data_IF_353560902051
#
_entry.id   IF_353560902051
#
_cell.length_a   1.000
_cell.length_b   1.000
_cell.length_c   1.000
_cell.angle_alpha   90.00
_cell.angle_beta   90.00
_cell.angle_gamma   90.00
#
_symmetry.space_group_name_H-M   'P 1'
#
loop_
_entity.id
_entity.type
_entity.pdbx_description
1 polymer ?
#
# COMPACT_ATOMS: atom_id res chain seq x y z
N UNK A 1 9.20 13.26 7.09
CA UNK A 1 9.56 13.33 5.73
C UNK A 1 8.89 13.16 5.07
N UNK A 2 9.05 14.18 3.54
CA UNK A 2 7.82 14.21 2.71
C UNK A 2 7.18 12.95 2.59
N UNK A 3 8.06 11.66 2.25
CA UNK A 3 7.05 10.74 1.74
C UNK A 3 5.82 10.30 2.75
N UNK A 4 6.18 10.41 3.91
CA UNK A 4 5.43 10.16 4.99
C UNK A 4 4.29 11.07 4.83
N UNK A 5 4.58 12.33 5.18
CA UNK A 5 3.40 13.57 4.92
C UNK A 5 2.65 13.55 3.46
N UNK A 6 2.78 13.11 2.69
CA UNK A 6 2.69 12.98 1.32
C UNK A 6 1.63 11.70 1.12
N UNK A 7 2.33 10.58 1.82
CA UNK A 7 1.13 9.69 2.14
C UNK A 7 -0.18 10.05 2.88
N UNK A 8 0.26 10.12 4.27
CA UNK A 8 -0.95 10.76 5.55
C UNK A 8 -1.74 11.65 4.69
N UNK A 9 -1.91 13.19 4.03
CA UNK A 9 -1.93 13.59 3.62
C UNK A 9 -3.09 13.10 2.45
N UNK A 10 -2.99 12.12 2.21
CA UNK A 10 -3.68 11.54 0.58
C UNK A 10 -4.27 10.34 1.13
N UNK A 11 -4.62 10.11 2.14
CA UNK A 11 -5.33 9.44 3.08
C UNK A 11 -6.72 9.88 3.15
N UNK A 12 -7.80 9.51 2.67
CA UNK A 12 -9.65 9.09 3.16
C UNK A 12 -10.08 8.41 4.39
N UNK A 13 -9.41 7.12 4.09
CA UNK A 13 -10.53 6.27 5.09
C UNK A 13 -9.47 5.07 5.13
N UNK A 14 -10.10 4.51 6.29
CA UNK A 14 -9.01 3.44 6.77
C UNK A 14 -10.37 2.05 7.22
N UNK A 15 -10.19 1.02 7.19
CA UNK A 15 -11.71 0.68 7.19
C UNK A 15 -11.19 -0.98 7.28
N UNK A 16 -11.27 -1.26 8.83
CA UNK A 16 -11.15 -3.02 8.96
C UNK A 16 -12.18 -3.56 8.22
N UNK A 17 -11.60 -4.59 7.69
CA UNK A 17 -12.81 -5.79 7.19
C UNK A 17 -12.68 -7.06 7.57
N UNK A 18 -13.90 -7.79 7.53
CA UNK A 18 -14.13 -8.94 8.43
C UNK A 18 -13.25 -9.48 9.45
N UNK A 19 -12.78 -8.42 10.31
CA UNK A 19 -11.46 -8.88 11.27
C UNK A 19 -10.23 -9.23 10.43
N UNK A 20 -10.17 -9.10 9.91
CA UNK A 20 -9.01 -9.95 9.16
C UNK A 20 -7.71 -9.03 8.39
N UNK A 21 -8.24 -7.42 8.16
CA UNK A 21 -7.10 -6.72 7.20
C UNK A 21 -7.77 -5.33 7.30
N UNK A 22 -6.78 -4.43 7.05
CA UNK A 22 -7.33 -3.21 7.03
C UNK A 22 -7.22 -2.44 5.65
N UNK A 23 -8.16 -2.26 5.01
CA UNK A 23 -8.50 -1.09 3.60
C UNK A 23 -7.90 0.20 3.70
N UNK A 24 -6.51 0.31 3.38
CA UNK A 24 -6.02 1.80 3.26
C UNK A 24 -6.94 2.71 2.45
N UNK A 25 -7.35 3.64 2.30
CA UNK A 25 -7.86 4.22 0.99
C UNK A 25 -7.32 5.53 0.56
N UNK A 26 -6.46 5.74 -0.80
CA UNK A 26 -6.08 7.14 -0.91
C UNK A 26 -7.02 7.55 -1.97
N UNK A 27 -6.82 9.32 -1.99
CA UNK A 27 -7.94 9.99 -2.74
C UNK A 27 -7.82 9.69 -4.22
N UNK A 28 -6.79 9.01 -4.87
CA UNK A 28 -5.81 8.66 -5.97
C UNK A 28 -7.38 7.43 -6.55
N UNK A 29 -7.57 6.79 -5.51
CA UNK A 29 -8.47 5.83 -6.00
C UNK A 29 -7.47 4.39 -5.31
N UNK A 30 -6.30 4.36 -4.92
CA UNK A 30 -5.60 3.49 -4.62
C UNK A 30 -6.04 2.53 -3.11
N UNK A 31 -6.20 1.26 -3.18
CA UNK A 31 -6.09 0.87 -2.16
C UNK A 31 -5.02 -0.04 -1.64
N UNK A 32 -4.81 -0.02 0.11
CA UNK A 32 -3.68 -0.53 0.18
C UNK A 32 -4.14 -1.81 1.11
N UNK A 33 -4.51 -2.95 0.64
CA UNK A 33 -4.71 -3.77 2.26
C UNK A 33 -3.44 -4.14 2.63
N UNK A 34 -3.86 -3.93 4.33
CA UNK A 34 -2.70 -4.14 5.21
C UNK A 34 -3.19 -5.32 6.21
N UNK A 35 -1.97 -5.99 7.08
CA UNK A 35 -2.48 -7.27 7.88
C UNK A 35 -3.17 -6.47 8.90
N UNK A 36 -4.13 -7.41 9.62
CA UNK A 36 -5.01 -7.21 10.53
C UNK A 36 -3.57 -7.06 11.96
N UNK A 37 -2.46 -7.73 11.90
CA UNK A 37 -2.06 -7.35 13.10
C UNK A 37 0.21 -6.90 12.25
N UNK A 38 0.59 -6.28 13.12
CA UNK A 38 1.87 -5.95 12.60
C UNK A 38 1.41 -4.21 11.62
N UNK A 39 0.51 -3.24 11.93
CA UNK A 39 0.60 -2.71 11.35
C UNK A 39 1.12 -1.20 10.75
N UNK A 40 2.28 -1.32 11.97
CA UNK A 40 3.38 -0.18 11.97
C UNK A 40 3.96 -1.16 11.32
N UNK A 41 4.63 -2.54 11.00
CA UNK A 41 5.51 -2.88 10.18
C UNK A 41 5.14 -2.83 8.66
N UNK A 42 3.66 -3.25 8.24
CA UNK A 42 3.03 -2.64 7.14
C UNK A 42 3.44 -0.91 6.60
N UNK A 43 2.63 -0.18 7.41
CA UNK A 43 3.10 1.55 7.20
C UNK A 43 4.56 1.40 6.37
N UNK A 44 5.14 0.99 7.55
CA UNK A 44 7.22 1.43 6.89
C UNK A 44 7.30 0.64 5.48
N UNK A 45 6.92 -0.59 5.09
CA UNK A 45 6.65 -1.22 3.93
C UNK A 45 6.47 -0.13 2.61
N UNK A 46 5.08 0.72 3.60
CA UNK A 46 4.40 1.71 2.56
C UNK A 46 5.33 3.14 2.18
N UNK A 47 6.05 3.62 3.22
CA UNK A 47 6.77 4.68 3.43
C UNK A 47 7.75 3.86 2.10
N UNK A 48 8.48 2.98 2.20
CA UNK A 48 9.67 2.58 1.50
C UNK A 48 9.22 2.39 -0.36
N UNK A 49 8.02 1.80 -0.35
CA UNK A 49 7.40 2.06 -1.58
C UNK A 49 7.10 3.35 -2.40
N UNK A 50 6.96 4.33 -1.07
CA UNK A 50 6.51 5.77 -1.90
C UNK A 50 7.48 6.11 -2.06
N UNK A 51 8.97 5.84 -1.23
CA UNK A 51 10.67 6.92 -1.56
C UNK A 51 10.78 6.21 -2.87
N UNK A 52 11.09 5.01 -3.06
CA UNK A 52 11.46 3.72 -4.25
C UNK A 52 10.89 4.06 -5.44
N UNK A 53 9.28 4.08 -5.17
CA UNK A 53 8.59 3.93 -6.46
C UNK A 53 7.82 4.96 -6.98
N UNK A 54 7.12 5.67 -5.81
CA UNK A 54 6.51 6.90 -6.17
C UNK A 54 5.37 6.29 -6.10
N UNK A 55 4.71 5.07 -5.78
CA UNK A 55 3.41 4.76 -5.97
C UNK A 55 1.78 5.23 -5.96
N UNK A 56 2.34 6.46 -5.24
CA UNK A 56 0.73 7.46 -5.75
C UNK A 56 1.04 8.38 -6.86
N UNK A 57 2.42 8.06 -7.92
CA UNK A 57 2.18 8.82 -9.04
C UNK A 57 2.46 7.48 -9.87
N UNK A 58 2.39 6.19 -9.83
CA UNK A 58 1.53 5.08 -10.32
C UNK A 58 -0.11 4.83 -10.43
N UNK A 59 -0.29 4.33 -11.08
CA UNK A 59 -1.52 4.05 -11.58
C UNK A 59 -2.39 2.68 -10.97
N UNK A 60 -1.78 2.78 -9.81
CA UNK A 60 -1.80 1.85 -9.52
C UNK A 60 -3.55 1.39 -8.64
N UNK A 61 -4.15 0.69 -8.52
CA UNK A 61 -5.75 0.51 -7.98
C UNK A 61 -5.84 0.06 -6.70
N UNK A 62 -4.65 -0.88 -6.71
CA UNK A 62 -4.26 -2.10 -5.26
C UNK A 62 -2.85 -2.47 -5.06
N UNK A 63 -2.61 -2.06 -3.95
CA UNK A 63 -1.39 -2.62 -3.60
C UNK A 63 -1.87 -3.86 -2.29
N UNK A 64 -1.41 -4.83 -1.88
CA UNK A 64 -1.83 -5.95 -0.95
C UNK A 64 -0.12 -6.63 -0.43
N UNK A 65 0.13 -6.12 1.03
CA UNK A 65 0.83 -5.79 1.51
C UNK A 65 0.26 -7.44 3.01
N UNK A 66 -0.80 -8.26 2.31
CA UNK A 66 -0.57 -9.08 3.72
C UNK A 66 0.14 -10.43 3.61
N UNK A 67 0.81 -10.42 2.53
CA UNK A 67 2.31 -11.63 2.52
C UNK A 67 3.16 -11.12 2.94
N UNK A 68 3.66 -11.96 3.68
CA UNK A 68 4.93 -10.86 4.32
C UNK A 68 6.31 -11.30 3.37
N UNK A 69 6.05 -12.15 2.55
CA UNK A 69 7.06 -12.54 1.64
C UNK A 69 6.90 -11.94 0.08
N UNK A 70 5.82 -11.60 0.19
CA UNK A 70 5.55 -10.52 -1.78
C UNK A 70 4.57 -8.95 -1.20
N UNK A 71 4.85 -8.51 -2.20
CA UNK A 71 4.73 -7.24 -2.22
C UNK A 71 3.53 -7.20 -3.52
N UNK A 72 1.91 -7.15 -4.01
CA UNK A 72 1.54 -7.38 -4.66
C UNK A 72 0.84 -6.12 -5.28
N UNK A 73 1.26 -5.62 -6.44
CA UNK A 73 0.37 -4.09 -6.96
C UNK A 73 -0.76 -4.52 -8.25
N UNK A 74 -1.64 -3.80 -8.53
CA UNK A 74 -2.27 -4.01 -9.97
C UNK A 74 -2.52 -2.35 -10.62
N UNK A 75 -2.74 -2.30 -11.55
CA UNK A 75 -2.16 -1.19 -12.31
C UNK A 75 -3.95 -1.08 -12.81
N UNK A 76 -4.20 -2.10 -13.32
CA UNK A 76 -5.48 -2.11 -13.87
C UNK A 76 -6.73 -3.61 -13.04
N UNK A 77 -7.43 -3.60 -13.84
CA UNK A 77 -8.40 -5.07 -12.87
C UNK A 77 -7.73 -6.34 -13.28
N UNK A 78 -6.97 -6.65 -14.41
CA UNK A 78 -6.38 -7.46 -14.89
C UNK A 78 -4.98 -7.42 -15.03
N UNK A 79 -3.95 -6.65 -14.41
CA UNK A 79 -2.43 -6.59 -14.72
C UNK A 79 -1.93 -6.81 -13.29
N UNK A 80 -1.44 -7.68 -12.57
CA UNK A 80 -0.48 -6.95 -11.35
C UNK A 80 1.15 -7.09 -11.97
N UNK A 81 1.38 -6.42 -10.66
CA UNK A 81 3.19 -5.72 -10.54
C UNK A 81 3.44 -6.78 -9.05
N UNK A 82 4.86 -7.00 -9.17
CA UNK A 82 5.57 -7.63 -7.87
C UNK A 82 6.61 -6.69 -7.93
N UNK A 83 6.53 -5.91 -6.49
CA UNK A 83 7.42 -5.08 -6.47
C UNK A 83 8.95 -6.19 -6.04
N UNK A 84 9.89 -5.51 -6.44
CA UNK A 84 11.02 -6.28 -6.07
C UNK A 84 11.71 -6.43 -4.13
N UNK A 85 12.15 -7.57 -3.64
CA UNK A 85 12.21 -7.70 -2.54
C UNK A 85 13.48 -7.11 -1.83
N UNK A 86 14.71 -6.14 -2.66
CA UNK A 86 15.11 -5.70 -2.21
C UNK A 86 14.81 -4.42 -1.92
N UNK A 87 13.60 -3.66 -1.93
CA UNK A 87 12.82 -2.66 -1.63
C UNK A 87 12.11 -2.80 -0.71
N UNK A 88 11.96 -3.98 0.48
CA UNK A 88 11.17 -4.28 1.12
C UNK A 88 11.98 -4.07 2.59
#
# INVERSE_FOLDING_TARGET
LEANKNLSKNIWSLTFINQRRWDLHFNQGLVVRLPAQNVKKAWKKIIKLQQNYNILNLRLTEIDLRNPKQILGKINFDKRVIFKRKYL
#
